data_IF_755964286667
#
_entry.id   IF_755964286667
#
_cell.length_a   1.000
_cell.length_b   1.000
_cell.length_c   1.000
_cell.angle_alpha   90.00
_cell.angle_beta   90.00
_cell.angle_gamma   90.00
#
_symmetry.space_group_name_H-M   'P 1'
#
loop_
_entity.id
_entity.type
_entity.pdbx_description
1 polymer ?
#
# COMPACT_ATOMS: atom_id res chain seq x y z
N UNK A 1 -22.97 -6.55 -8.87
CA UNK A 1 -21.62 -5.92 -9.26
C UNK A 1 -20.95 -6.95 -10.21
N UNK A 2 -21.24 -6.16 -11.47
CA UNK A 2 -20.29 -6.20 -12.72
C UNK A 2 -18.22 -5.84 -12.50
N UNK A 3 -17.63 -6.50 -12.20
CA UNK A 3 -16.11 -6.45 -11.54
C UNK A 3 -15.42 -6.06 -12.77
N UNK A 4 -15.99 -6.96 -13.91
CA UNK A 4 -14.58 -6.60 -14.94
C UNK A 4 -15.35 -4.92 -15.61
N UNK A 5 -16.41 -4.84 -15.22
CA UNK A 5 -16.87 -3.52 -15.97
C UNK A 5 -16.17 -2.14 -15.05
N UNK A 6 -16.37 -2.99 -13.75
CA UNK A 6 -16.00 -1.56 -12.65
C UNK A 6 -14.32 -1.39 -12.55
N UNK A 7 -13.72 -2.20 -13.08
CA UNK A 7 -12.32 -2.28 -13.03
C UNK A 7 -11.69 -1.71 -14.21
N UNK A 8 -12.39 -2.09 -14.96
CA UNK A 8 -11.92 -1.23 -16.65
C UNK A 8 -12.28 0.10 -16.80
N UNK A 9 -12.89 0.69 -15.43
CA UNK A 9 -13.75 1.86 -15.50
C UNK A 9 -12.83 2.80 -14.60
N UNK A 10 -11.97 1.73 -13.79
CA UNK A 10 -11.38 2.21 -12.53
C UNK A 10 -9.79 2.32 -12.94
N UNK A 11 -9.71 1.52 -14.20
CA UNK A 11 -7.96 1.90 -14.83
C UNK A 11 -7.53 3.16 -15.15
N UNK A 12 -7.87 4.26 -15.65
CA UNK A 12 -7.34 5.44 -15.86
C UNK A 12 -7.33 5.87 -14.43
N UNK A 13 -7.62 5.77 -13.24
CA UNK A 13 -7.41 6.62 -12.38
C UNK A 13 -6.25 5.72 -11.17
N UNK A 14 -6.11 4.17 -11.51
CA UNK A 14 -5.24 3.59 -11.50
C UNK A 14 -3.88 3.83 -11.75
N UNK A 15 -3.52 4.13 -12.81
CA UNK A 15 -2.77 4.15 -13.72
C UNK A 15 -2.41 5.64 -13.04
N UNK A 16 -3.51 7.05 -12.99
CA UNK A 16 -2.53 8.03 -12.65
C UNK A 16 -2.17 8.27 -11.14
N UNK A 17 -3.11 7.48 -10.24
CA UNK A 17 -2.45 7.16 -8.89
C UNK A 17 -1.02 6.78 -9.16
N UNK A 18 -0.65 5.85 -9.76
CA UNK A 18 0.56 4.92 -10.03
C UNK A 18 2.18 5.82 -10.23
N UNK A 19 1.35 6.50 -11.43
CA UNK A 19 2.69 7.85 -11.59
C UNK A 19 2.69 8.69 -10.25
N UNK A 20 1.33 9.13 -10.17
CA UNK A 20 1.80 10.01 -9.26
C UNK A 20 2.53 9.61 -8.33
N UNK A 21 2.17 8.81 -7.59
CA UNK A 21 3.77 8.03 -6.35
C UNK A 21 4.68 8.16 -6.87
N UNK A 22 4.79 7.01 -7.89
CA UNK A 22 6.23 7.02 -8.81
C UNK A 22 6.97 8.11 -9.06
N UNK A 23 6.37 9.50 -9.73
CA UNK A 23 6.98 10.65 -9.40
C UNK A 23 7.04 11.55 -8.28
N UNK A 24 6.77 11.07 -7.07
CA UNK A 24 6.83 12.24 -6.10
C UNK A 24 6.86 10.65 -5.02
N UNK A 25 8.52 10.13 -4.68
CA UNK A 25 8.45 8.62 -3.84
C UNK A 25 9.68 9.74 -2.68
N UNK A 26 8.65 9.45 -1.55
CA UNK A 26 9.61 9.53 -0.06
C UNK A 26 9.71 8.32 0.34
N UNK A 27 11.62 8.74 1.12
CA UNK A 27 11.90 7.65 1.70
C UNK A 27 11.38 7.00 3.00
N UNK A 28 11.78 5.96 3.54
CA UNK A 28 11.14 5.36 4.93
C UNK A 28 11.05 6.68 5.94
N UNK A 29 10.30 6.70 7.15
CA UNK A 29 9.46 7.33 8.04
C UNK A 29 10.14 9.25 7.39
N UNK A 30 10.08 9.14 5.91
CA UNK A 30 9.83 10.84 5.53
C UNK A 30 8.59 10.93 4.47
N UNK A 31 7.67 9.90 4.42
CA UNK A 31 6.70 10.17 3.72
C UNK A 31 5.27 10.87 4.18
N UNK A 32 5.93 12.19 4.14
CA UNK A 32 4.52 12.86 5.00
C UNK A 32 3.44 13.93 3.62
N UNK A 33 4.22 13.77 2.51
CA UNK A 33 3.38 13.73 1.28
C UNK A 33 2.49 12.75 1.02
N UNK A 34 2.91 12.05 1.09
CA UNK A 34 2.52 10.34 1.00
C UNK A 34 0.94 10.41 1.23
N UNK A 35 1.27 9.85 2.63
CA UNK A 35 0.33 10.10 3.65
C UNK A 35 -1.29 11.22 3.63
N UNK A 36 -0.05 12.47 3.52
CA UNK A 36 -1.51 13.45 3.71
C UNK A 36 -2.03 12.99 1.96
N UNK A 37 -1.82 12.98 0.99
CA UNK A 37 -2.32 12.46 -0.42
C UNK A 37 -3.15 11.01 -0.44
N UNK A 38 -3.00 10.22 0.79
CA UNK A 38 -3.19 8.77 0.35
C UNK A 38 -5.10 8.93 1.51
N UNK A 39 -4.77 10.26 2.96
CA UNK A 39 -5.98 10.21 3.83
C UNK A 39 -6.70 11.32 2.76
N UNK A 40 -6.29 12.13 1.98
CA UNK A 40 -7.20 13.47 1.62
C UNK A 40 -7.74 12.40 0.44
N UNK A 41 -7.64 11.35 -0.10
CA UNK A 41 -8.12 10.77 -0.56
C UNK A 41 -9.21 9.94 -0.55
N UNK A 42 -9.11 9.00 0.94
CA UNK A 42 -9.55 8.39 1.56
C UNK A 42 -11.10 9.23 2.40
N UNK A 43 -10.44 10.55 2.55
CA UNK A 43 -11.42 10.72 3.21
C UNK A 43 -12.82 11.59 2.55
N UNK A 44 -12.19 12.00 1.12
CA UNK A 44 -13.06 12.56 -0.35
C UNK A 44 -13.94 11.23 -0.59
N UNK A 45 -13.92 9.65 -0.07
CA UNK A 45 -14.50 9.09 -0.20
C UNK A 45 -15.48 8.44 0.54
N UNK A 46 -15.52 9.21 1.97
CA UNK A 46 -16.12 9.04 2.73
C UNK A 46 -15.99 7.87 3.52
N UNK A 47 -14.47 8.02 3.66
CA UNK A 47 -13.28 6.65 4.94
C UNK A 47 -12.33 7.34 5.59
N UNK A 48 -13.39 6.90 6.64
CA UNK A 48 -12.83 7.56 8.02
C UNK A 48 -11.06 7.09 8.33
N UNK A 49 -10.26 8.21 8.38
CA UNK A 49 -9.03 8.31 8.33
C UNK A 49 -8.33 8.34 9.83
N UNK A 50 -7.42 7.14 10.46
CA UNK A 50 -6.14 7.61 11.68
C UNK A 50 -5.05 7.28 11.04
N UNK A 51 -4.16 8.71 11.66
CA UNK A 51 -2.77 8.82 11.27
C UNK A 51 -1.94 7.91 12.54
N UNK A 52 -1.36 7.08 12.37
CA UNK A 52 -0.94 6.23 13.65
C UNK A 52 0.46 6.76 13.91
N UNK A 53 1.11 7.73 15.05
CA UNK A 53 2.41 7.70 14.52
C UNK A 53 3.54 6.69 14.20
N UNK A 54 4.35 6.79 13.29
CA UNK A 54 5.51 6.33 12.72
C UNK A 54 4.96 4.79 12.20
N UNK A 55 3.56 4.75 12.34
CA UNK A 55 3.10 3.75 11.33
C UNK A 55 2.12 3.61 10.14
N UNK A 56 1.92 4.75 9.89
CA UNK A 56 1.14 5.34 8.62
C UNK A 56 -0.40 5.59 8.88
N UNK A 57 -1.26 4.84 8.16
CA UNK A 57 -2.30 5.16 8.00
C UNK A 57 -3.45 4.26 8.36
N UNK A 58 -4.61 4.51 8.76
CA UNK A 58 -5.73 3.37 8.69
C UNK A 58 -7.24 3.48 8.21
N UNK A 59 -7.65 3.60 7.44
CA UNK A 59 -8.73 4.02 6.55
C UNK A 59 -9.95 2.79 6.94
N UNK A 60 -11.20 3.20 7.47
CA UNK A 60 -11.71 2.60 8.06
C UNK A 60 -13.49 2.45 7.27
N UNK A 61 -13.92 1.49 6.89
CA UNK A 61 -14.76 1.87 5.47
C UNK A 61 -15.69 0.79 6.31
N UNK A 62 -16.82 1.25 6.91
CA UNK A 62 -18.23 0.18 7.61
C UNK A 62 -19.35 0.18 6.82
N UNK A 63 -19.72 -0.67 6.15
CA UNK A 63 -21.33 -0.75 5.32
C UNK A 63 -22.13 -0.66 6.27
N UNK A 64 -22.21 -0.68 7.77
CA UNK A 64 -23.27 -0.41 8.45
C UNK A 64 -24.11 -1.68 8.67
N UNK A 65 -23.65 -2.89 7.81
CA UNK A 65 -24.30 -4.35 7.85
C UNK A 65 -23.53 -5.13 8.61
N UNK A 66 -24.22 -6.28 9.58
CA UNK A 66 -23.25 -7.24 10.34
C UNK A 66 -22.39 -8.13 9.45
N UNK A 67 -21.56 -8.52 9.76
CA UNK A 67 -20.42 -8.92 8.79
C UNK A 67 -18.90 -9.03 9.23
N UNK A 68 -17.79 -9.38 8.63
CA UNK A 68 -16.38 -9.93 9.17
C UNK A 68 -15.91 -8.12 8.79
N UNK A 69 -14.71 -8.39 9.39
CA UNK A 69 -13.79 -6.79 9.11
C UNK A 69 -12.69 -7.81 8.54
N UNK A 70 -12.19 -7.50 7.42
CA UNK A 70 -11.35 -7.56 6.34
C UNK A 70 -10.08 -6.33 6.71
N UNK A 71 -8.87 -6.73 6.88
CA UNK A 71 -7.98 -5.58 6.78
C UNK A 71 -7.45 -5.74 5.00
N UNK A 72 -7.52 -5.16 4.75
CA UNK A 72 -5.93 -4.90 3.04
C UNK A 72 -4.76 -4.36 3.50
N UNK A 73 -4.07 -4.15 3.19
CA UNK A 73 -2.44 -3.26 3.00
C UNK A 73 -1.77 -3.22 1.46
N UNK A 74 -1.04 -2.18 2.29
CA UNK A 74 -0.01 -1.39 1.15
C UNK A 74 1.41 -0.75 1.94
N UNK A 75 2.06 -0.96 1.36
CA UNK A 75 3.17 -0.18 1.91
C UNK A 75 3.54 1.08 1.35
N UNK A 76 4.29 1.82 1.58
CA UNK A 76 4.66 3.65 1.40
C UNK A 76 5.45 3.84 0.63
N UNK A 77 6.42 3.48 1.44
CA UNK A 77 7.77 4.19 1.25
C UNK A 77 8.66 3.50 0.12
N UNK A 78 9.39 4.79 -0.33
CA UNK A 78 10.80 4.56 -1.28
C UNK A 78 11.72 4.36 -0.71
N UNK A 79 12.73 3.58 -1.61
CA UNK A 79 14.06 3.42 -1.35
C UNK A 79 15.35 3.89 -1.90
N UNK A 80 16.28 4.62 -1.30
CA UNK A 80 17.68 5.69 -1.56
C UNK A 80 17.92 4.93 -2.99
N UNK A 81 17.45 4.66 -3.81
CA UNK A 81 18.49 4.35 -5.46
C UNK A 81 17.98 5.40 -6.67
N UNK A 82 19.08 5.80 -7.40
CA UNK A 82 18.52 6.81 -8.40
C UNK A 82 17.95 5.78 -9.88
N UNK A 83 17.02 6.13 -10.10
CA UNK A 83 16.60 6.03 -10.93
C UNK A 83 17.15 5.74 -12.77
N UNK A 84 17.29 5.08 -13.41
CA UNK A 84 17.55 4.98 -14.54
C UNK A 84 16.53 5.35 -15.16
N UNK A 85 16.67 6.56 -15.89
CA UNK A 85 15.39 7.51 -16.95
C UNK A 85 15.28 6.61 -18.69
N UNK A 86 16.22 5.58 -18.67
CA UNK A 86 16.17 4.77 -19.98
C UNK A 86 15.86 3.97 -18.99
N UNK A 87 15.47 2.38 -19.67
CA UNK A 87 15.23 0.72 -19.65
C UNK A 87 16.03 0.35 -21.16
N UNK A 88 16.27 -1.26 -20.79
CA UNK A 88 16.75 -1.91 -22.20
C UNK A 88 15.93 -1.09 -23.31
N UNK A 89 14.52 -0.72 -23.73
CA UNK A 89 13.79 -0.61 -24.84
C UNK A 89 13.48 -0.04 -25.13
N UNK A 90 12.97 1.14 -23.98
CA UNK A 90 12.24 2.30 -24.08
C UNK A 90 12.61 3.48 -23.26
N UNK A 91 12.07 4.63 -23.52
CA UNK A 91 12.27 5.79 -22.60
C UNK A 91 11.14 5.74 -21.60
N UNK A 92 11.13 5.74 -20.37
CA UNK A 92 10.23 5.88 -19.57
C UNK A 92 8.99 6.62 -19.17
N UNK A 93 8.01 6.81 -19.39
CA UNK A 93 7.26 7.97 -19.34
C UNK A 93 6.91 8.46 -18.39
N UNK A 94 7.25 7.87 -17.21
CA UNK A 94 6.49 8.38 -15.78
C UNK A 94 7.81 8.05 -15.33
N UNK A 95 9.07 8.98 -14.61
CA UNK A 95 10.04 8.74 -13.62
C UNK A 95 10.08 9.25 -12.19
N UNK A 96 10.87 9.38 -11.53
CA UNK A 96 10.85 10.07 -9.85
C UNK A 96 11.49 11.33 -9.59
N UNK A 97 10.91 12.47 -9.72
CA UNK A 97 11.40 13.74 -9.67
C UNK A 97 12.50 14.05 -8.29
N UNK A 98 12.53 13.02 -7.68
CA UNK A 98 13.22 13.46 -6.13
C UNK A 98 14.90 12.54 -6.59
N UNK A 99 15.64 13.31 -6.95
CA UNK A 99 17.05 12.54 -6.80
C UNK A 99 17.34 11.70 -5.93
N UNK A 100 17.49 10.73 -6.60
CA UNK A 100 18.03 9.58 -5.55
C UNK A 100 16.84 8.96 -4.77
N UNK A 101 16.03 9.13 -4.74
CA UNK A 101 15.09 8.29 -4.30
C UNK A 101 14.08 7.80 -5.73
N UNK A 102 13.23 6.55 -5.80
CA UNK A 102 12.82 5.71 -5.96
C UNK A 102 11.99 4.66 -5.21
N UNK A 103 10.45 4.53 -5.88
CA UNK A 103 9.78 3.18 -5.76
C UNK A 103 10.23 2.22 -6.54
N UNK A 104 11.60 1.53 -6.48
CA UNK A 104 12.02 0.25 -6.61
C UNK A 104 11.40 -1.07 -6.41
N UNK A 105 10.88 -1.42 -4.95
CA UNK A 105 10.05 -2.26 -4.29
C UNK A 105 8.57 -2.40 -5.47
N UNK A 106 8.07 -1.22 -5.79
CA UNK A 106 6.97 -1.20 -6.46
C UNK A 106 5.75 -0.35 -5.48
N UNK A 107 5.91 -0.26 -4.45
CA UNK A 107 5.31 0.32 -3.31
C UNK A 107 4.10 1.39 -3.87
N UNK A 108 4.80 2.09 -5.19
CA UNK A 108 3.54 2.92 -5.85
C UNK A 108 2.41 2.54 -6.44
N UNK A 109 2.92 0.90 -6.98
CA UNK A 109 1.44 0.31 -7.55
C UNK A 109 0.25 -0.33 -6.41
N UNK A 110 1.49 -0.67 -5.27
CA UNK A 110 0.36 -1.14 -3.93
C UNK A 110 -0.50 -0.45 -3.31
N UNK A 111 0.10 0.86 -3.32
CA UNK A 111 -0.78 2.25 -3.03
C UNK A 111 -1.89 2.19 -3.85
N UNK A 112 -1.65 2.09 -5.41
CA UNK A 112 -2.51 2.91 -6.30
C UNK A 112 -3.52 1.74 -6.26
N UNK A 113 -3.49 0.65 -6.22
CA UNK A 113 -4.40 -0.64 -6.35
C UNK A 113 -5.36 -0.68 -4.81
N UNK A 114 -4.50 -0.67 -3.60
CA UNK A 114 -5.47 0.00 -2.64
C UNK A 114 -6.01 1.25 -2.28
N UNK A 115 -5.66 2.24 -3.00
CA UNK A 115 -6.81 3.08 -3.18
C UNK A 115 -7.75 2.69 -4.23
N UNK A 116 -7.03 2.56 -5.31
CA UNK A 116 -8.04 1.95 -6.09
C UNK A 116 -9.38 0.92 -5.50
N UNK A 117 -9.09 0.08 -5.24
CA UNK A 117 -10.00 -0.41 -4.18
C UNK A 117 -10.83 0.26 -3.84
N UNK A 118 -9.93 0.97 -2.63
CA UNK A 118 -10.75 1.90 -1.51
C UNK A 118 -11.95 2.55 -2.11
N UNK A 119 -11.74 3.00 -3.44
CA UNK A 119 -12.97 4.02 -4.32
C UNK A 119 -13.75 3.01 -4.58
N UNK A 120 -13.65 2.17 -5.35
CA UNK A 120 -14.75 0.72 -5.74
C UNK A 120 -15.86 0.95 -4.81
N UNK A 121 -14.76 0.14 -3.52
CA UNK A 121 -15.89 -0.36 -2.15
C UNK A 121 -16.46 0.52 -1.78
N UNK A 122 -16.27 1.65 -1.61
CA UNK A 122 -16.93 2.75 -1.02
C UNK A 122 -17.92 3.31 -2.12
N UNK A 123 -17.45 3.43 -2.99
CA UNK A 123 -19.01 3.53 -4.25
C UNK A 123 -19.96 2.77 -4.47
N UNK A 124 -19.58 1.29 -3.62
CA UNK A 124 -20.48 -0.20 -3.76
C UNK A 124 -20.41 -0.40 -2.35
N UNK A 125 -20.73 0.44 -1.49
CA UNK A 125 -21.25 0.28 -0.09
C UNK A 125 -22.18 -0.57 0.28
N UNK A 126 -23.32 -0.72 -0.07
CA UNK A 126 -24.33 -1.00 -0.53
C UNK A 126 -24.15 -2.61 -0.63
N UNK A 127 -23.84 -3.31 -1.70
CA UNK A 127 -23.26 -4.45 -2.33
C UNK A 127 -22.62 -5.48 -1.60
N UNK A 128 -22.22 -4.60 -0.58
CA UNK A 128 -21.40 -5.99 0.79
C UNK A 128 -21.81 -5.31 2.19
N UNK A 129 -21.21 -6.47 2.95
CA UNK A 129 -21.37 -6.62 4.71
C UNK A 129 -20.32 -6.46 5.54
N UNK A 130 -20.03 -5.86 6.89
CA UNK A 130 -19.10 -5.65 7.83
C UNK A 130 -18.03 -4.57 7.29
N UNK A 131 -16.85 -4.69 7.42
CA UNK A 131 -15.82 -3.78 7.79
C UNK A 131 -14.58 -3.91 6.81
N UNK A 132 -14.18 -3.03 6.54
CA UNK A 132 -13.09 -3.06 5.26
C UNK A 132 -11.99 -2.02 6.31
N UNK A 133 -10.94 -2.17 6.93
CA UNK A 133 -9.68 -1.80 7.02
C UNK A 133 -8.76 -1.79 5.82
N UNK A 134 -8.64 -0.45 5.44
CA UNK A 134 -7.12 0.15 4.73
C UNK A 134 -5.98 0.62 5.21
N UNK A 135 -4.95 -0.36 5.49
CA UNK A 135 -3.96 0.06 6.17
C UNK A 135 -2.76 0.06 5.14
N UNK A 136 -2.15 1.48 4.96
CA UNK A 136 -0.96 2.14 4.53
C UNK A 136 -0.04 2.13 5.28
N UNK A 137 1.00 1.17 5.77
CA UNK A 137 2.36 1.00 6.27
C UNK A 137 2.99 1.75 6.02
N UNK A 138 3.74 2.90 6.98
CA UNK A 138 5.04 3.27 6.46
C UNK A 138 6.26 2.87 6.62
N UNK A 139 7.78 2.96 6.67
CA UNK A 139 8.76 2.17 6.38
C UNK A 139 8.76 0.72 6.80
N UNK A 140 8.15 0.25 5.95
CA UNK A 140 8.28 -0.98 5.61
C UNK A 140 9.68 -1.76 5.37
N UNK A 141 10.75 -0.81 4.31
CA UNK A 141 12.04 -0.94 3.97
C UNK A 141 13.06 -0.93 5.24
N UNK A 142 12.30 -0.31 6.22
CA UNK A 142 13.41 -0.60 7.38
C UNK A 142 12.74 -1.55 8.64
N UNK A 143 12.36 -2.48 8.19
CA UNK A 143 11.90 -3.73 8.68
C UNK A 143 10.55 -3.60 9.53
N UNK A 144 10.42 -3.64 11.06
CA UNK A 144 9.17 -3.66 11.95
C UNK A 144 8.65 -2.09 12.18
N UNK A 145 9.60 -1.28 11.71
CA UNK A 145 9.12 0.04 12.03
C UNK A 145 7.68 0.57 12.29
N UNK A 146 7.21 0.46 11.07
CA UNK A 146 5.74 0.46 10.13
C UNK A 146 4.60 -0.02 10.79
N UNK A 147 4.80 -1.43 10.66
CA UNK A 147 4.09 -2.29 11.13
C UNK A 147 3.36 -2.58 12.62
N UNK A 148 4.73 -2.37 13.67
CA UNK A 148 4.51 -2.65 15.05
C UNK A 148 3.44 -1.10 15.75
N UNK A 149 3.60 0.12 15.12
CA UNK A 149 2.91 1.09 15.49
C UNK A 149 1.63 0.77 15.29
N UNK A 150 1.62 0.34 13.99
CA UNK A 150 0.08 -0.43 13.51
C UNK A 150 -1.01 -1.29 14.20
N UNK A 151 0.14 -2.39 14.63
CA UNK A 151 -0.28 -3.85 15.07
C UNK A 151 -0.61 -3.26 16.58
N UNK A 152 0.03 -2.46 17.10
CA UNK A 152 -0.36 -1.87 18.76
C UNK A 152 -1.29 -0.83 18.73
N UNK A 153 -1.52 -0.23 17.70
CA UNK A 153 -2.72 0.81 17.55
C UNK A 153 -3.94 -0.37 17.58
N UNK A 154 -4.38 -1.35 16.65
CA UNK A 154 -5.32 -2.33 16.44
C UNK A 154 -5.57 -2.78 18.05
N UNK A 155 -4.74 -3.25 18.20
CA UNK A 155 -4.47 -4.55 19.98
C UNK A 155 -5.14 -3.12 21.24
N UNK A 156 -4.58 -2.26 21.19
CA UNK A 156 -4.73 -1.18 22.31
C UNK A 156 -6.42 -0.16 21.69
N UNK A 157 -6.89 -0.56 20.77
CA UNK A 157 -8.04 0.17 20.52
C UNK A 157 -9.11 -1.15 20.38
N UNK A 158 -8.57 -2.31 20.59
CA UNK A 158 -9.49 -3.41 20.74
C UNK A 158 -10.43 -3.91 19.46
N UNK A 159 -9.35 -3.41 18.00
CA UNK A 159 -9.79 -3.63 17.05
C UNK A 159 -9.68 -5.07 16.41
N UNK A 160 -10.79 -5.89 16.14
CA UNK A 160 -10.63 -7.28 15.94
C UNK A 160 -10.11 -6.72 14.44
N UNK A 161 -9.71 -8.40 13.63
CA UNK A 161 -9.52 -8.10 12.26
C UNK A 161 -9.91 -10.10 11.89
N UNK A 162 -10.58 -10.26 11.28
CA UNK A 162 -10.96 -11.67 10.89
C UNK A 162 -10.22 -12.42 9.64
N UNK A 163 -9.90 -11.51 8.77
CA UNK A 163 -9.11 -11.85 7.76
C UNK A 163 -8.18 -10.78 6.78
N UNK A 164 -6.98 -10.83 6.68
CA UNK A 164 -5.81 -9.61 5.67
C UNK A 164 -5.66 -10.07 4.69
N UNK A 165 -5.57 -9.02 3.20
CA UNK A 165 -5.14 -9.53 2.29
C UNK A 165 -4.25 -8.28 2.35
N UNK A 166 -2.82 -8.48 1.62
CA UNK A 166 -1.54 -7.71 0.54
C UNK A 166 -1.41 -8.52 -0.21
N UNK A 167 -1.04 -7.54 -1.40
CA UNK A 167 -0.41 -7.88 -2.29
C UNK A 167 0.79 -7.26 -2.41
N UNK A 168 1.92 -8.13 -3.54
CA UNK A 168 3.14 -7.22 -4.08
C UNK A 168 3.62 -8.01 -5.62
N UNK A 169 3.89 -6.73 -6.01
CA UNK A 169 4.07 -6.90 -7.60
C UNK A 169 5.79 -7.45 -7.45
N UNK A 170 5.99 -8.28 -8.36
CA UNK A 170 7.05 -9.46 -8.12
C UNK A 170 7.56 -9.22 -9.31
N UNK A 171 8.61 -8.73 -10.09
CA UNK A 171 9.71 -8.89 -11.31
C UNK A 171 9.80 -9.66 -11.92
N UNK A 172 9.27 -11.16 -11.37
CA UNK A 172 10.02 -12.57 -12.01
C UNK A 172 8.70 -13.20 -12.22
N UNK A 173 7.45 -12.96 -12.31
CA UNK A 173 6.45 -12.83 -12.16
C UNK A 173 5.65 -11.96 -13.35
N UNK A 174 5.21 -13.23 -14.68
CA UNK A 174 4.90 -12.59 -15.89
C UNK A 174 3.64 -11.19 -15.72
N UNK A 175 3.51 -10.38 -16.76
CA UNK A 175 2.44 -9.34 -16.72
C UNK A 175 1.30 -10.23 -16.99
N UNK A 176 0.44 -10.15 -16.20
CA UNK A 176 -0.96 -10.94 -16.37
C UNK A 176 -1.39 -11.71 -15.92
N UNK A 177 -0.39 -12.47 -14.39
CA UNK A 177 -0.29 -13.97 -13.89
C UNK A 177 -0.29 -13.18 -12.24
N UNK A 178 -0.95 -13.64 -11.67
CA UNK A 178 -1.37 -13.74 -9.94
C UNK A 178 -1.00 -15.21 -9.52
N UNK A 179 0.22 -15.14 -8.77
CA UNK A 179 0.61 -16.45 -7.95
C UNK A 179 -0.26 -16.22 -6.26
N UNK A 180 -0.74 -16.80 -5.71
CA UNK A 180 -1.30 -17.41 -4.82
C UNK A 180 -0.51 -18.77 -3.94
N UNK A 181 -0.01 -18.50 -3.09
CA UNK A 181 0.77 -19.54 -2.44
C UNK A 181 0.10 -20.48 -1.15
N UNK A 182 -0.22 -21.69 -1.27
CA UNK A 182 -0.69 -22.34 -0.45
C UNK A 182 0.53 -22.22 1.11
N UNK A 183 0.21 -21.74 2.14
CA UNK A 183 1.60 -21.61 2.99
C UNK A 183 2.13 -20.65 3.30
N UNK A 184 3.42 -20.63 3.64
CA UNK A 184 4.40 -19.31 3.99
C UNK A 184 4.93 -19.08 2.22
N UNK A 185 4.52 -17.38 1.99
CA UNK A 185 5.17 -17.03 1.12
C UNK A 185 6.80 -16.40 1.29
N UNK A 186 6.96 -15.78 2.58
CA UNK A 186 8.33 -15.58 3.01
C UNK A 186 8.99 -16.62 3.67
N UNK A 187 9.96 -15.79 3.75
CA UNK A 187 11.37 -17.00 4.31
C UNK A 187 11.49 -15.97 5.43
N UNK A 188 11.80 -16.17 6.54
CA UNK A 188 12.76 -15.69 8.01
C UNK A 188 13.59 -15.04 7.63
N UNK A 189 14.08 -13.83 8.00
CA UNK A 189 14.87 -12.57 8.12
C UNK A 189 15.42 -12.75 9.34
N UNK A 190 16.82 -12.60 9.67
CA UNK A 190 17.36 -12.48 10.76
C UNK A 190 18.70 -11.42 10.64
N UNK A 191 18.62 -10.00 11.21
CA UNK A 191 19.79 -9.11 10.99
C UNK A 191 20.98 -9.11 12.26
N UNK A 192 21.83 -9.08 11.80
CA UNK A 192 22.84 -8.98 12.92
C UNK A 192 24.00 -8.29 12.72
N UNK A 193 24.47 -7.47 13.45
CA UNK A 193 25.60 -6.77 13.09
C UNK A 193 27.07 -7.04 14.24
N UNK A 194 27.99 -7.71 13.32
CA UNK A 194 29.50 -7.77 13.99
C UNK A 194 29.95 -6.67 14.05
N UNK A 195 30.81 -6.50 15.08
CA UNK A 195 31.70 -5.02 14.96
C UNK A 195 32.95 -5.62 15.81
N UNK A 196 33.73 -5.65 15.07
CA UNK A 196 35.30 -5.85 15.22
C UNK A 196 36.03 -5.27 15.49
N UNK A 197 36.86 -5.20 16.36
CA UNK A 197 38.04 -3.43 16.95
C UNK A 197 39.40 -4.71 16.88
N UNK A 198 40.29 -4.48 16.07
CA UNK A 198 41.54 -4.45 16.23
C UNK A 198 42.71 -3.54 16.92
#
# INVERSE_FOLDING_TARGET
>A
MNIDQIVNQAEPELIALRRHFHEYPELSQQEFNTLDFIKQKLESWGISCTQVPQGGILGVLDSGKPGITVLMRADVDALPVEENKENLSNTRCCISRNKGVMHACGHDGHMAMLLTEAHILASHKEEWDGKIIFMFEQAEEMGKRGIVPLMNYLADNHIHVDTCFGTHVLWCLPAGKVAILDGAAMAGAFFFKVKIHG
#
